data_IF_330017697794
#
_entry.id   IF_330017697794
#
_cell.length_a   1.000
_cell.length_b   1.000
_cell.length_c   1.000
_cell.angle_alpha   90.00
_cell.angle_beta   90.00
_cell.angle_gamma   90.00
#
_symmetry.space_group_name_H-M   'P 1'
#
loop_
_entity.id
_entity.type
_entity.pdbx_description
1 polymer ?
#
# COMPACT_ATOMS: atom_id res chain seq x y z
N UNK A 1 0.05 -16.69 -11.93
CA UNK A 1 1.97 -17.04 -11.41
C UNK A 1 2.48 -15.49 -11.57
N UNK A 2 2.26 -14.64 -12.44
CA UNK A 2 3.05 -13.60 -12.82
C UNK A 2 2.57 -12.65 -12.42
N UNK A 3 1.29 -12.43 -11.62
CA UNK A 3 0.68 -11.47 -10.87
C UNK A 3 0.98 -11.78 -9.40
N UNK A 4 0.82 -13.05 -8.94
CA UNK A 4 1.01 -13.73 -7.61
C UNK A 4 2.56 -13.43 -7.21
N UNK A 5 3.29 -13.90 -8.33
CA UNK A 5 4.56 -13.46 -8.35
C UNK A 5 5.71 -12.32 -8.12
N UNK A 6 5.13 -11.87 -9.66
CA UNK A 6 6.28 -10.33 -9.73
C UNK A 6 5.52 -9.07 -9.18
N UNK A 7 4.33 -9.22 -8.60
CA UNK A 7 3.47 -8.01 -7.94
C UNK A 7 4.01 -8.27 -6.34
N UNK A 8 3.18 -9.96 -5.97
CA UNK A 8 3.82 -10.00 -4.89
C UNK A 8 5.85 -9.97 -4.22
N UNK A 9 6.33 -10.58 -4.77
CA UNK A 9 7.63 -9.75 -4.64
C UNK A 9 8.12 -8.69 -4.69
N UNK A 10 7.62 -7.32 -5.53
CA UNK A 10 7.68 -6.02 -5.79
C UNK A 10 6.74 -5.65 -4.50
N UNK A 11 5.95 -5.42 -3.82
CA UNK A 11 4.96 -5.00 -3.23
C UNK A 11 5.82 -5.66 -1.77
N UNK A 12 5.69 -5.01 -0.39
CA UNK A 12 6.02 -5.37 0.93
C UNK A 12 5.13 -4.86 1.82
N UNK A 13 4.20 -5.62 1.71
CA UNK A 13 3.62 -5.36 3.67
C UNK A 13 3.86 -5.46 4.73
N UNK A 14 5.14 -6.15 5.16
CA UNK A 14 5.82 -6.24 6.27
C UNK A 14 6.17 -5.07 7.16
N UNK A 15 7.02 -4.42 5.72
CA UNK A 15 7.64 -3.19 6.08
C UNK A 15 7.19 -2.32 6.01
N UNK A 16 5.93 -2.18 5.25
CA UNK A 16 4.66 -0.94 6.08
C UNK A 16 4.18 -0.92 7.63
N UNK A 17 3.81 -2.49 7.60
CA UNK A 17 3.29 -2.39 9.23
C UNK A 17 4.35 -2.46 10.25
N UNK A 18 5.41 -2.89 10.24
CA UNK A 18 6.12 -2.57 11.03
C UNK A 18 6.58 -1.31 11.64
N UNK A 19 6.27 -0.09 9.89
CA UNK A 19 6.78 1.22 10.40
C UNK A 19 5.67 1.76 10.84
N UNK A 20 4.82 1.90 10.37
CA UNK A 20 3.20 2.08 11.24
C UNK A 20 3.17 2.11 12.69
N UNK A 21 3.92 0.41 12.53
CA UNK A 21 3.48 0.08 14.40
C UNK A 21 4.46 0.63 15.13
N UNK A 22 5.47 1.05 14.46
CA UNK A 22 6.72 2.06 15.57
C UNK A 22 6.00 3.43 15.39
N UNK A 23 5.80 4.09 14.13
CA UNK A 23 4.87 5.59 14.82
C UNK A 23 3.80 5.14 15.35
N UNK A 24 3.17 4.74 15.59
CA UNK A 24 1.83 4.74 16.32
C UNK A 24 2.27 4.41 18.13
N UNK A 25 3.55 3.05 18.50
CA UNK A 25 4.21 3.29 19.31
C UNK A 25 4.91 4.67 20.27
N UNK A 26 5.38 5.22 19.25
CA UNK A 26 6.41 6.54 19.30
C UNK A 26 5.43 7.96 19.71
N UNK A 27 4.01 7.31 19.98
CA UNK A 27 2.85 8.92 20.25
C UNK A 27 2.89 9.38 19.19
N UNK A 28 3.14 8.79 18.35
CA UNK A 28 2.70 9.97 16.32
C UNK A 28 1.36 9.13 16.01
N UNK A 29 0.32 8.87 16.94
CA UNK A 29 -0.27 8.26 16.36
C UNK A 29 -1.63 8.71 15.14
N UNK A 30 -1.27 10.21 15.06
CA UNK A 30 -1.92 10.71 13.77
C UNK A 30 -1.45 10.36 12.34
N UNK A 31 0.12 10.18 12.59
CA UNK A 31 1.38 10.44 11.44
C UNK A 31 0.96 9.11 10.81
N UNK A 32 0.85 7.81 12.13
CA UNK A 32 0.76 6.61 11.80
C UNK A 32 -0.81 6.23 11.12
N UNK A 33 -1.80 6.74 11.37
CA UNK A 33 -3.10 7.09 11.14
C UNK A 33 -3.04 7.71 9.42
N UNK A 34 -2.39 8.51 9.13
CA UNK A 34 -2.14 9.47 7.61
C UNK A 34 -0.96 8.27 7.19
N UNK A 35 -0.67 7.87 7.52
CA UNK A 35 0.31 6.42 6.43
C UNK A 35 -0.20 5.53 6.16
N UNK A 36 -1.10 4.58 7.09
CA UNK A 36 -2.23 4.16 6.80
C UNK A 36 -3.13 4.19 5.80
N UNK A 37 -4.18 5.68 5.84
CA UNK A 37 -4.78 6.22 4.57
C UNK A 37 -4.23 6.51 3.60
N UNK A 38 -2.69 7.16 3.64
CA UNK A 38 -2.51 7.48 2.34
C UNK A 38 -1.95 5.98 1.64
N UNK A 39 -1.10 5.44 2.07
CA UNK A 39 -1.02 3.95 1.75
C UNK A 39 -2.23 3.54 1.01
N UNK A 40 -3.23 2.68 1.34
CA UNK A 40 -4.48 2.53 0.90
C UNK A 40 -4.90 3.02 -0.10
N UNK A 41 -5.27 4.34 0.10
CA UNK A 41 -6.21 5.15 -1.12
C UNK A 41 -5.39 4.97 -2.28
N UNK A 42 -3.82 5.53 -2.43
CA UNK A 42 -2.44 5.05 -3.32
C UNK A 42 -3.05 4.02 -4.25
N UNK A 43 -2.52 3.17 -3.35
CA UNK A 43 -2.35 1.54 -3.76
C UNK A 43 -3.25 1.35 -4.75
N UNK A 44 -4.84 1.17 -4.26
CA UNK A 44 -6.04 1.02 -4.23
C UNK A 44 -6.65 1.66 -5.11
N UNK A 45 -6.13 3.30 -5.59
CA UNK A 45 -6.62 3.73 -6.78
C UNK A 45 -6.03 3.61 -7.74
N UNK A 46 -4.41 3.74 -7.77
CA UNK A 46 -3.46 2.94 -8.93
C UNK A 46 -3.71 1.86 -9.56
N UNK A 47 -4.15 0.96 -8.56
CA UNK A 47 -4.53 -0.46 -9.13
C UNK A 47 -6.10 -0.74 -9.97
N UNK A 48 -6.83 0.39 -9.53
CA UNK A 48 -7.68 0.54 -9.89
C UNK A 48 -7.53 1.47 -11.20
N UNK A 49 -6.60 2.41 -11.34
CA UNK A 49 -6.69 3.30 -12.54
C UNK A 49 -5.86 2.08 -13.80
N UNK A 50 -5.15 1.15 -13.19
CA UNK A 50 -4.88 0.49 -13.94
C UNK A 50 -5.24 -0.43 -14.79
N UNK A 51 -6.22 -0.77 -14.19
CA UNK A 51 -7.48 -2.00 -14.31
C UNK A 51 -8.24 -1.06 -15.36
N UNK A 52 -8.86 -0.02 -15.02
CA UNK A 52 -9.47 0.88 -15.70
C UNK A 52 -8.59 1.20 -17.56
N UNK A 53 -7.97 1.00 -17.32
CA UNK A 53 -7.07 1.03 -18.50
C UNK A 53 -6.73 -0.05 -18.86
N UNK A 54 -6.48 -0.97 -18.54
CA UNK A 54 -6.30 -2.24 -19.26
C UNK A 54 -7.94 -2.56 -19.84
N UNK A 55 -8.98 -1.99 -19.46
CA UNK A 55 -10.07 -2.56 -20.15
C UNK A 55 -10.23 -1.61 -21.13
N UNK A 56 -10.32 -0.03 -21.12
CA UNK A 56 -10.02 0.75 -22.23
C UNK A 56 -9.13 0.52 -23.48
N UNK A 57 -8.03 -0.06 -23.50
CA UNK A 57 -7.51 -0.23 -24.52
C UNK A 57 -7.86 -2.01 -25.47
#
# INVERSE_FOLDING_TARGET
VVGTGFLGAFTTFSTFAVGTVRLAGDGSSGAAALNVAVTLVLTVGLAGAGYALAVAL
#
